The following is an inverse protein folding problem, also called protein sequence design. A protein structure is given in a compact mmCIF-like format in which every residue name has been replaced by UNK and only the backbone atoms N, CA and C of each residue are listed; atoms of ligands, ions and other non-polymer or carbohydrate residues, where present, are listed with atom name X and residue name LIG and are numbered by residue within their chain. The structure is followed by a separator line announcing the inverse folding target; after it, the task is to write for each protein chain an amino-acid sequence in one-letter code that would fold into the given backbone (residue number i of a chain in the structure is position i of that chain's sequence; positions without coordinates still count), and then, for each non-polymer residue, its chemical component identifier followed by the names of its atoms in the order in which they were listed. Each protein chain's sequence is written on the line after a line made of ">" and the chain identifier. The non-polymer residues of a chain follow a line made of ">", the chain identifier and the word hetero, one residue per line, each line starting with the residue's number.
data_IF_742034087664
#
_entry.id   IF_742034087664
#
_cell.length_a   1.000
_cell.length_b   1.000
_cell.length_c   1.000
_cell.angle_alpha   90.00
_cell.angle_beta   90.00
_cell.angle_gamma   90.00
#
_symmetry.space_group_name_H-M   'P 1'
#
loop_
_entity.id
_entity.type
_entity.pdbx_description
1 polymer ?
#
# COMPACT_ATOMS: atom_id res chain seq x y z
N UNK A 1 5.11 -5.02 29.27
CA UNK A 1 4.79 -5.27 28.40
C UNK A 1 4.43 -4.00 27.23
N UNK A 2 4.56 -3.77 25.96
CA UNK A 2 4.53 -2.62 25.02
C UNK A 2 2.66 -2.37 25.26
N UNK A 3 1.99 -1.25 25.22
CA UNK A 3 0.90 -1.10 24.83
C UNK A 3 0.53 -0.91 23.51
N UNK A 4 -0.99 -1.46 23.33
CA UNK A 4 -0.95 -1.73 22.14
C UNK A 4 -1.20 -0.24 21.00
N UNK A 5 -0.82 1.05 21.79
CA UNK A 5 -1.21 1.59 21.21
C UNK A 5 0.22 2.21 20.58
N UNK A 6 1.61 2.09 22.00
CA UNK A 6 2.52 2.18 21.38
C UNK A 6 3.19 1.37 20.32
N UNK A 7 2.67 0.29 20.19
CA UNK A 7 3.18 -1.16 19.02
C UNK A 7 2.18 -0.63 17.59
N UNK A 8 1.01 -0.36 18.13
CA UNK A 8 0.39 0.78 16.96
C UNK A 8 1.17 1.84 15.90
N UNK A 9 1.70 2.50 16.78
CA UNK A 9 2.74 3.64 16.69
C UNK A 9 3.97 3.32 15.83
N UNK A 10 4.53 2.29 16.71
CA UNK A 10 5.70 2.07 16.12
C UNK A 10 5.65 0.94 14.70
N UNK A 11 4.63 0.53 14.40
CA UNK A 11 4.22 -0.75 13.39
C UNK A 11 3.83 0.51 12.34
N UNK A 12 3.04 1.33 12.65
CA UNK A 12 2.78 2.21 11.46
C UNK A 12 4.02 3.51 11.07
N UNK A 13 4.96 3.67 11.71
CA UNK A 13 6.09 4.49 11.73
C UNK A 13 7.14 3.57 10.47
N UNK A 14 7.50 2.05 11.10
CA UNK A 14 8.27 1.46 10.36
C UNK A 14 7.47 1.03 9.00
N UNK A 15 5.83 0.81 9.05
CA UNK A 15 5.41 0.96 6.94
C UNK A 15 5.75 1.75 6.59
N UNK A 16 5.12 3.06 7.14
CA UNK A 16 5.71 4.31 6.55
C UNK A 16 7.05 4.42 5.64
N UNK A 17 7.82 4.46 7.10
CA UNK A 17 9.23 4.37 6.59
C UNK A 17 9.88 3.60 5.93
N UNK A 18 9.27 2.39 5.71
CA UNK A 18 9.65 1.12 4.67
C UNK A 18 9.32 1.64 3.25
N UNK A 19 7.84 1.84 3.14
CA UNK A 19 7.77 2.51 1.73
C UNK A 19 7.92 3.60 1.35
N UNK A 20 8.10 4.64 1.91
CA UNK A 20 8.90 5.73 1.88
C UNK A 20 10.50 5.84 1.55
N UNK A 21 11.17 5.00 1.90
CA UNK A 21 12.03 4.49 1.10
C UNK A 21 12.53 3.77 0.08
N UNK A 22 11.11 2.86 -0.24
CA UNK A 22 10.83 2.09 -1.32
C UNK A 22 10.56 3.10 -2.42
N UNK A 23 9.79 4.33 -2.30
CA UNK A 23 9.32 5.17 -2.93
C UNK A 23 10.42 5.48 -3.35
N UNK A 24 11.40 6.20 -2.53
CA UNK A 24 12.74 7.07 -2.78
C UNK A 24 13.33 6.25 -4.03
N UNK A 25 13.65 4.81 -4.14
CA UNK A 25 14.55 3.69 -4.41
C UNK A 25 13.42 3.85 -5.96
N UNK A 26 12.28 3.41 -5.90
CA UNK A 26 11.83 3.52 -7.03
C UNK A 26 11.41 4.86 -8.59
N UNK A 27 11.54 5.68 -7.41
CA UNK A 27 11.68 7.26 -8.04
C UNK A 27 13.40 7.56 -8.90
N UNK A 28 14.36 6.82 -8.35
CA UNK A 28 15.69 6.54 -8.62
C UNK A 28 15.65 5.50 -9.72
N UNK A 29 14.89 4.73 -9.64
CA UNK A 29 14.73 3.92 -10.86
C UNK A 29 13.94 4.15 -11.88
N UNK A 30 13.13 4.77 -11.96
CA UNK A 30 12.18 6.07 -12.45
C UNK A 30 13.18 6.70 -13.07
N UNK A 31 13.82 7.64 -12.78
CA UNK A 31 14.42 8.45 -13.21
C UNK A 31 15.99 8.06 -13.84
N UNK A 32 15.87 6.43 -13.63
CA UNK A 32 17.69 6.13 -13.85
C UNK A 32 18.95 6.16 -13.41
N UNK A 33 18.48 7.40 -12.16
CA UNK A 33 19.77 7.37 -11.33
C UNK A 33 20.24 7.09 -10.23
N UNK A 34 20.95 7.23 -9.35
CA UNK A 34 20.96 6.66 -8.07
C UNK A 34 22.27 5.53 -8.35
N UNK A 35 22.29 4.75 -6.94
CA UNK A 35 23.22 4.21 -6.52
C UNK A 35 22.99 2.54 -7.13
N UNK A 36 23.60 1.52 -7.42
CA UNK A 36 23.68 0.26 -8.01
C UNK A 36 22.32 -0.31 -7.39
N UNK A 37 22.49 -0.17 -5.61
CA UNK A 37 21.73 -0.96 -5.06
C UNK A 37 20.24 -0.40 -4.90
N UNK A 38 19.99 0.98 -5.62
CA UNK A 38 18.48 1.21 -5.67
C UNK A 38 17.14 0.07 -5.95
N UNK A 39 17.53 -0.39 -6.91
CA UNK A 39 16.55 -1.67 -7.27
C UNK A 39 16.48 -2.86 -6.54
N UNK A 40 17.61 -3.38 -5.82
CA UNK A 40 17.55 -4.16 -4.32
C UNK A 40 16.27 -3.34 -3.13
N UNK A 41 17.21 -1.89 -2.55
CA UNK A 41 16.31 -1.44 -1.74
C UNK A 41 15.21 -1.16 -2.12
N UNK A 42 14.52 -0.90 -3.81
CA UNK A 42 13.20 -0.56 -3.73
C UNK A 42 12.39 -1.75 -3.66
N UNK A 43 12.87 -2.75 -3.74
CA UNK A 43 11.99 -4.40 -3.68
C UNK A 43 11.85 -4.60 -1.96
N UNK A 44 13.03 -4.51 -1.65
CA UNK A 44 13.48 -5.39 0.43
C UNK A 44 12.97 -4.16 0.92
N UNK A 45 12.87 -2.70 0.54
CA UNK A 45 12.33 -1.84 1.62
C UNK A 45 10.68 -1.75 1.74
N UNK A 46 9.84 -2.21 -0.11
CA UNK A 46 8.91 -2.59 -0.40
C UNK A 46 8.28 -3.92 0.29
N UNK A 47 9.09 -4.90 0.24
CA UNK A 47 8.66 -5.95 1.26
C UNK A 47 8.50 -6.00 2.79
N UNK A 48 9.67 -4.79 2.85
CA UNK A 48 9.80 -5.01 4.60
C UNK A 48 8.44 -4.08 5.36
N UNK A 49 8.03 -3.28 3.90
CA UNK A 49 6.71 -2.21 4.42
C UNK A 49 5.49 -3.39 4.58
N UNK A 50 5.11 -4.25 3.57
CA UNK A 50 4.08 -4.37 3.25
C UNK A 50 4.01 -6.06 4.43
N UNK A 51 5.05 -6.59 4.96
CA UNK A 51 5.32 -7.05 6.22
C UNK A 51 4.87 -6.80 7.47
N UNK A 52 5.30 -5.40 7.40
CA UNK A 52 4.89 -4.38 8.74
C UNK A 52 3.13 -4.19 8.60
N UNK A 53 2.52 -3.87 7.79
CA UNK A 53 1.33 -3.24 7.27
C UNK A 53 0.21 -4.09 7.80
N UNK A 54 0.36 -5.80 7.71
CA UNK A 54 -0.96 -6.30 8.55
C UNK A 54 -0.08 -6.19 10.62
N UNK A 55 0.45 -6.02 10.49
CA UNK A 55 0.57 -5.62 12.44
C UNK A 55 0.31 -4.71 12.73
N UNK A 56 0.37 -3.23 11.83
CA UNK A 56 0.21 -1.50 11.75
C UNK A 56 -1.34 -1.90 11.75
N UNK A 57 -2.29 -2.51 11.24
CA UNK A 57 -3.85 -2.52 10.86
C UNK A 57 -4.32 -3.42 12.29
N UNK A 58 -3.73 -4.45 12.65
CA UNK A 58 -3.98 -5.39 14.04
C UNK A 58 -4.06 -4.16 15.04
N UNK A 59 -2.98 -3.92 15.36
CA UNK A 59 -2.60 -3.13 15.88
C UNK A 59 -3.54 -1.58 16.17
N UNK A 60 -3.39 -1.14 15.12
CA UNK A 60 -4.33 0.18 14.89
C UNK A 60 -6.21 -0.43 15.41
N UNK A 61 -6.45 -1.43 15.25
CA UNK A 61 -7.81 -2.02 15.58
C UNK A 61 -8.28 -2.24 16.89
N UNK A 62 -7.04 -3.12 17.72
CA UNK A 62 -6.85 -3.26 19.09
C UNK A 62 -6.92 -1.78 19.87
N UNK A 63 -6.24 -0.59 19.27
CA UNK A 63 -5.68 0.89 20.13
C UNK A 63 -7.12 1.48 19.89
N UNK A 64 -8.47 1.32 19.18
CA UNK A 64 -9.43 2.17 18.78
C UNK A 64 -10.71 2.12 19.96
N UNK A 65 -10.58 2.66 20.56
CA UNK A 65 -12.15 2.62 21.37
C UNK A 65 -13.53 2.68 20.21
N UNK A 66 -14.13 1.78 19.95
CA UNK A 66 -15.52 1.55 19.93
C UNK A 66 -16.23 2.56 19.07
N UNK A 67 -15.87 3.22 18.53
CA UNK A 67 -16.93 4.25 17.69
C UNK A 67 -16.14 3.02 16.02
N UNK A 68 -17.40 2.90 15.37
CA UNK A 68 -18.10 2.39 14.58
C UNK A 68 -16.96 2.57 13.17
N UNK A 69 -16.85 1.49 12.49
CA UNK A 69 -16.59 0.97 10.92
C UNK A 69 -17.76 2.38 9.88
N UNK A 70 -18.31 3.01 10.50
CA UNK A 70 -19.20 3.70 9.56
C UNK A 70 -18.47 5.17 9.25
N UNK A 71 -17.28 5.66 9.75
CA UNK A 71 -16.55 6.84 9.31
C UNK A 71 -16.07 6.43 7.87
N UNK A 72 -16.67 7.29 6.90
CA UNK A 72 -15.73 7.66 5.42
C UNK A 72 -14.28 7.54 5.71
N UNK A 73 -13.96 8.22 6.24
CA UNK A 73 -12.48 8.32 6.41
C UNK A 73 -11.55 6.87 6.74
N UNK A 74 -12.08 6.61 7.31
CA UNK A 74 -11.98 4.60 7.75
C UNK A 74 -11.67 3.66 6.48
N UNK A 75 -12.74 4.27 5.77
CA UNK A 75 -13.34 3.29 5.42
C UNK A 75 -12.28 3.33 3.60
N UNK A 76 -11.96 4.82 3.51
CA UNK A 76 -10.89 5.24 2.22
C UNK A 76 -10.01 4.97 2.67
N UNK A 77 -9.41 5.08 3.85
CA UNK A 77 -7.67 4.40 4.46
C UNK A 77 -7.72 2.95 4.29
N UNK A 78 -8.77 1.59 4.54
CA UNK A 78 -9.06 0.58 4.13
C UNK A 78 -8.50 0.48 2.92
N UNK A 79 -9.48 1.06 1.85
CA UNK A 79 -9.50 0.76 0.46
C UNK A 79 -8.38 1.06 0.02
N UNK A 80 -7.14 2.29 0.74
CA UNK A 80 -6.69 2.34 -0.14
C UNK A 80 -5.15 1.71 0.51
N UNK A 81 -5.18 1.54 1.39
CA UNK A 81 -4.58 0.43 1.91
C UNK A 81 -3.76 -0.72 1.53
N UNK A 82 -5.41 -1.85 1.39
CA UNK A 82 -5.45 -2.54 0.51
C UNK A 82 -5.10 -2.70 -1.30
N UNK A 83 -5.37 -1.35 -1.67
CA UNK A 83 -4.94 -1.41 -3.30
C UNK A 83 -3.62 -1.15 -2.90
N UNK A 84 -2.99 -0.37 -2.48
CA UNK A 84 -1.71 -0.47 -2.45
C UNK A 84 -0.86 -1.81 -2.26
N UNK A 85 -1.04 -2.36 -0.95
CA UNK A 85 -1.30 -3.73 -0.57
C UNK A 85 -1.29 -5.01 -1.93
N UNK A 86 -1.96 -4.46 -2.89
CA UNK A 86 -2.18 -5.46 -4.10
C UNK A 86 -1.47 -5.31 -5.31
N UNK A 87 -0.88 -3.78 -5.15
CA UNK A 87 -0.03 -3.16 -6.33
C UNK A 87 1.21 -3.98 -5.63
N UNK A 88 1.61 -3.74 -4.22
CA UNK A 88 2.88 -3.74 -3.87
C UNK A 88 3.54 -5.56 -4.03
N UNK A 89 2.32 -5.96 -3.55
CA UNK A 89 2.46 -8.09 -4.14
C UNK A 89 3.12 -7.80 -5.72
N UNK A 90 1.88 -7.30 -6.37
CA UNK A 90 2.09 -7.62 -8.07
C UNK A 90 3.31 -7.04 -8.17
N UNK A 91 4.65 -5.83 -7.88
CA UNK A 91 5.60 -5.73 -7.99
C UNK A 91 6.59 -6.40 -7.52
N UNK A 92 6.16 -7.26 -6.57
CA UNK A 92 7.35 -7.74 -6.17
C UNK A 92 7.18 -9.36 -6.62
N UNK A 93 6.47 -9.83 -7.30
CA UNK A 93 5.62 -10.95 -7.72
C UNK A 93 6.50 -11.00 -8.84
N UNK A 94 6.41 -10.08 -9.87
CA UNK A 94 6.13 -9.93 -11.45
C UNK A 94 8.26 -9.93 -11.16
N UNK A 95 8.84 -8.88 -9.92
CA UNK A 95 10.10 -9.05 -9.82
C UNK A 95 10.86 -10.82 -9.53
N UNK A 96 9.93 -11.20 -9.23
CA UNK A 96 10.40 -12.30 -8.45
C UNK A 96 10.44 -13.22 -9.54
N UNK A 97 9.41 -13.06 -10.72
CA UNK A 97 9.08 -13.91 -11.97
C UNK A 97 10.12 -13.48 -12.88
N UNK A 98 11.66 -12.57 -12.64
CA UNK A 98 12.46 -12.19 -13.26
C UNK A 98 12.05 -11.27 -14.38
N UNK A 99 11.37 -10.38 -13.89
CA UNK A 99 11.02 -9.02 -14.78
C UNK A 99 11.92 -7.78 -14.36
N UNK A 100 12.56 -7.32 -15.32
CA UNK A 100 13.30 -6.10 -15.44
C UNK A 100 12.55 -4.51 -15.03
N UNK A 101 13.33 -4.02 -13.99
CA UNK A 101 12.89 -2.69 -13.85
C UNK A 101 12.55 -1.38 -14.60
N UNK A 102 11.57 -1.86 -15.24
CA UNK A 102 11.24 -0.59 -16.24
C UNK A 102 10.58 0.42 -16.10
N UNK A 103 10.13 1.38 -16.59
CA UNK A 103 9.31 2.45 -16.31
C UNK A 103 7.92 1.86 -16.06
N UNK A 104 7.40 1.44 -16.28
CA UNK A 104 6.40 0.75 -15.79
C UNK A 104 6.12 -0.24 -14.21
N UNK A 105 7.28 -0.63 -14.00
CA UNK A 105 7.33 -1.46 -12.85
C UNK A 105 7.46 -0.45 -11.97
N UNK A 106 8.34 0.62 -12.18
CA UNK A 106 8.91 1.68 -11.36
C UNK A 106 7.56 2.60 -11.07
N UNK A 107 6.74 2.98 -12.09
CA UNK A 107 5.86 3.58 -12.03
C UNK A 107 4.59 3.03 -10.80
N UNK A 108 4.45 1.37 -11.32
CA UNK A 108 3.46 0.82 -10.12
C UNK A 108 4.12 0.73 -8.93
N UNK A 109 5.55 0.41 -8.78
CA UNK A 109 5.70 0.43 -7.32
C UNK A 109 5.93 1.84 -6.48
N UNK A 110 5.76 2.89 -7.52
CA UNK A 110 5.63 4.36 -6.60
C UNK A 110 3.90 4.70 -6.64
N UNK A 111 3.08 3.92 -7.39
CA UNK A 111 1.84 4.42 -7.30
C UNK A 111 1.40 3.79 -6.05
N UNK A 112 1.99 1.77 -5.51
CA UNK A 112 1.30 1.89 -4.49
C UNK A 112 2.20 2.23 -3.25
N UNK A 113 3.36 3.07 -3.12
CA UNK A 113 3.78 3.59 -2.37
C UNK A 113 3.19 4.64 -2.42
N UNK A 114 2.35 5.66 -3.46
CA UNK A 114 1.99 7.23 -3.01
C UNK A 114 0.33 6.65 -2.22
N UNK A 115 0.17 5.52 -2.37
CA UNK A 115 -1.46 4.92 -1.87
C UNK A 115 -1.29 4.70 -0.51
N UNK A 116 -0.15 4.17 0.09
CA UNK A 116 0.01 3.40 1.43
C UNK A 116 0.30 4.90 2.45
N UNK A 117 0.99 5.85 1.53
CA UNK A 117 1.38 7.21 2.55
C UNK A 117 0.59 8.18 2.07
N UNK A 118 -0.74 8.23 1.40
CA UNK A 118 -2.02 8.84 1.29
C UNK A 118 -2.34 8.45 2.55
N UNK A 119 -2.53 6.70 2.63
CA UNK A 119 -3.33 6.24 4.02
C UNK A 119 -2.86 6.58 4.88
N UNK A 120 -1.80 6.82 4.70
CA UNK A 120 -1.13 7.04 6.37
C UNK A 120 -1.09 8.78 6.73
N UNK A 121 -1.23 9.50 5.85
CA UNK A 121 -2.25 11.18 5.64
C UNK A 121 -3.21 11.02 6.18
N UNK A 122 -4.24 10.28 5.70
CA UNK A 122 -5.40 10.29 6.03
C UNK A 122 -5.51 9.75 7.38
N UNK A 123 -4.87 8.57 8.23
CA UNK A 123 -4.20 8.26 9.50
C UNK A 123 -4.37 9.47 10.25
N UNK A 124 -3.43 10.06 10.27
CA UNK A 124 -2.61 11.16 10.76
C UNK A 124 -3.80 12.52 11.11
N UNK A 125 -4.39 12.89 9.91
CA UNK A 125 -5.26 13.78 10.15
C UNK A 125 -7.02 13.03 11.28
N UNK A 126 -7.10 11.91 11.25
CA UNK A 126 -8.22 11.24 12.07
C UNK A 126 -7.82 11.55 13.58
N UNK A 127 -6.13 11.32 13.99
CA UNK A 127 -6.09 11.00 14.70
C UNK A 127 -5.54 12.63 15.25
N UNK A 128 -5.18 13.63 14.94
CA UNK A 128 -4.41 14.75 15.14
C UNK A 128 -5.61 16.02 14.77
N UNK A 129 -6.23 15.84 13.66
CA UNK A 129 -6.30 16.83 12.69
C UNK A 129 -5.62 17.98 11.74
N UNK A 130 -4.96 16.68 11.82
CA UNK A 130 -3.50 18.28 10.51
C UNK A 130 -3.20 16.98 9.30
N UNK A 131 -3.14 17.31 8.63
CA UNK A 131 -3.12 16.52 7.11
C UNK A 131 -2.58 17.52 5.91
N UNK A 132 -1.65 17.61 5.16
CA UNK A 132 -1.23 17.32 4.14
C UNK A 132 -1.87 16.91 3.00
N UNK A 133 -2.79 16.36 2.66
CA UNK A 133 -3.74 16.25 2.10
C UNK A 133 -5.36 16.70 1.62
N UNK A 134 -4.65 18.00 1.60
CA UNK A 134 -6.28 19.40 1.50
C UNK A 134 -6.80 19.00 0.10
N UNK A 135 -6.80 18.25 -0.38
CA UNK A 135 -7.31 17.56 -1.86
C UNK A 135 -8.29 16.52 -1.62
N UNK A 136 -8.00 15.88 -0.62
CA UNK A 136 -8.71 14.17 -0.55
C UNK A 136 -10.27 14.63 0.03
N UNK A 137 -11.66 14.30 -0.28
CA UNK A 137 -12.95 14.80 -0.14
C UNK A 137 -12.98 13.94 1.41
N UNK A 138 -13.35 14.65 2.21
CA UNK A 138 -13.39 13.64 3.71
C UNK A 138 -15.23 13.61 3.44
N UNK A 139 -15.61 13.88 3.15
CA UNK A 139 -16.98 13.45 3.28
C UNK A 139 -18.23 12.77 2.51
N UNK A 140 -16.81 12.00 1.75
CA UNK A 140 -17.61 11.19 0.17
C UNK A 140 -16.35 9.45 0.49
N UNK A 141 -17.43 8.70 0.42
CA UNK A 141 -16.46 7.62 0.79
C UNK A 141 -16.34 7.12 -0.80
N UNK A 142 -15.07 6.88 -1.15
CA UNK A 142 -14.69 6.32 -2.60
C UNK A 142 -15.13 4.99 -2.43
N UNK A 143 -16.38 4.66 -2.37
CA UNK A 143 -17.07 3.54 -2.55
C UNK A 143 -17.42 3.23 -4.25
N UNK A 144 -16.46 2.42 -4.23
CA UNK A 144 -17.22 1.73 -5.85
C UNK A 144 -18.32 1.18 -5.92
N UNK A 145 -19.21 0.96 -6.79
CA UNK A 145 -20.44 0.41 -6.66
C UNK A 145 -19.94 -1.32 -6.69
N UNK A 146 -20.76 -2.17 -6.07
CA UNK A 146 -20.30 -3.04 -5.03
C UNK A 146 -20.41 -4.08 -6.37
N UNK A 147 -21.20 -4.01 -8.06
CA UNK A 147 -21.03 -4.66 -8.75
C UNK A 147 -20.03 -4.58 -9.49
N UNK A 148 -19.17 -3.55 -9.66
CA UNK A 148 -18.24 -3.05 -10.31
C UNK A 148 -17.02 -3.66 -9.52
N UNK A 149 -17.05 -3.29 -8.51
CA UNK A 149 -16.26 -4.44 -7.40
C UNK A 149 -16.06 -6.00 -7.84
N UNK A 150 -17.05 -6.54 -7.73
CA UNK A 150 -17.41 -7.84 -8.18
C UNK A 150 -16.69 -7.90 -9.54
N UNK A 151 -17.31 -7.09 -10.78
CA UNK A 151 -16.52 -7.32 -12.22
C UNK A 151 -14.95 -7.10 -11.82
N UNK A 152 -14.68 -6.74 -11.56
CA UNK A 152 -13.22 -6.11 -11.21
C UNK A 152 -12.27 -7.17 -10.74
N UNK A 153 -12.75 -7.93 -9.63
CA UNK A 153 -12.57 -9.20 -8.46
C UNK A 153 -12.44 -10.02 -9.89
N UNK A 154 -14.01 -10.48 -10.73
CA UNK A 154 -13.85 -11.82 -11.33
C UNK A 154 -12.81 -11.29 -12.49
N UNK A 155 -12.41 -10.35 -13.26
CA UNK A 155 -11.74 -10.13 -13.81
C UNK A 155 -9.81 -10.62 -13.36
N UNK A 156 -9.79 -9.89 -12.30
CA UNK A 156 -8.49 -10.15 -11.77
C UNK A 156 -8.23 -12.02 -11.81
N UNK A 157 -9.34 -12.34 -11.16
CA UNK A 157 -9.28 -13.85 -10.77
C UNK A 157 -8.84 -14.81 -12.56
N UNK A 158 -9.57 -14.06 -13.06
CA UNK A 158 -9.50 -14.70 -14.67
C UNK A 158 -7.87 -14.38 -15.13
N UNK A 159 -7.84 -13.21 -14.82
CA UNK A 159 -6.44 -13.14 -15.31
C UNK A 159 -5.04 -13.85 -14.54
N UNK A 160 -5.23 -13.95 -13.49
CA UNK A 160 -4.59 -14.73 -12.94
C UNK A 160 -4.56 -16.40 -13.33
N UNK A 161 -6.02 -16.82 -13.17
CA UNK A 161 -6.27 -18.60 -14.07
C UNK A 161 -5.41 -18.40 -15.73
N UNK A 162 -5.13 -17.34 -16.09
CA UNK A 162 -4.63 -17.22 -17.87
C UNK A 162 -2.82 -17.62 -17.74
N UNK A 163 -2.73 -16.81 -16.86
CA UNK A 163 -1.29 -16.27 -16.30
C UNK A 163 -0.61 -17.26 -16.01
N UNK A 164 -1.24 -18.50 -15.00
CA UNK A 164 -0.89 -19.18 -14.48
C UNK A 164 -0.79 -20.74 -15.19
N UNK A 165 -1.85 -20.53 -16.39
CA UNK A 165 -1.85 -21.28 -17.79
C UNK A 165 -0.71 -21.29 -18.35
N UNK A 166 -0.40 -20.38 -19.23
CA UNK A 166 0.41 -20.24 -19.64
C UNK A 166 2.06 -20.16 -19.51
N UNK A 167 2.36 -20.42 -18.32
CA UNK A 167 3.61 -20.51 -17.84
C UNK A 167 3.70 -22.34 -17.48
N UNK A 168 2.99 -22.98 -17.78
CA UNK A 168 3.27 -24.18 -17.45
C UNK A 168 3.45 -25.23 -19.01
N UNK A 169 3.51 -24.57 -20.71
CA UNK A 169 3.43 -24.95 -21.10
C UNK A 169 5.22 -24.44 -21.73
#
# INVERSE_FOLDING_TARGET
>A
MISSSTFHVITTELTVGMFALSGVAFLLCLIRKGPISRESVAHWALLGGLIATPFAIISGINSTPSEGITDPLLANKVLLSMTSTGIAIGVLMNRKLGADVDLKHSSLGLLSVGLMLATAGIGGEYSRGETLLFLVPKETVFLFPLWASIMIAVLGIIMISKSAIQHRI
#
